data_IF_042084927128
#
_entry.id   IF_042084927128
#
_cell.length_a   1.000
_cell.length_b   1.000
_cell.length_c   1.000
_cell.angle_alpha   90.00
_cell.angle_beta   90.00
_cell.angle_gamma   90.00
#
_symmetry.space_group_name_H-M   'P 1'
#
loop_
_entity.id
_entity.type
_entity.pdbx_description
1 polymer ?
#
# COMPACT_ATOMS: atom_id res chain seq x y z
N UNK A 1 11.93 -10.19 -13.81
CA UNK A 1 10.60 -9.98 -13.45
C UNK A 1 10.09 -8.66 -13.71
N UNK A 2 8.83 -9.18 -14.29
CA UNK A 2 8.25 -7.75 -15.63
C UNK A 2 8.00 -7.09 -14.04
N UNK A 3 7.40 -5.52 -14.59
CA UNK A 3 6.78 -4.74 -13.82
C UNK A 3 5.06 -4.88 -13.40
N UNK A 4 4.57 -5.66 -14.04
CA UNK A 4 3.61 -6.21 -14.00
C UNK A 4 3.27 -7.34 -12.66
N UNK A 5 4.36 -8.02 -12.74
CA UNK A 5 4.51 -8.76 -11.63
C UNK A 5 4.98 -8.30 -10.09
N UNK A 6 5.89 -7.08 -10.12
CA UNK A 6 5.79 -6.71 -9.17
C UNK A 6 4.68 -5.41 -8.52
N UNK A 7 4.01 -5.17 -9.72
CA UNK A 7 2.85 -4.07 -8.91
C UNK A 7 2.13 -5.08 -8.63
N UNK A 8 1.74 -6.58 -9.46
CA UNK A 8 0.61 -7.21 -8.38
C UNK A 8 1.37 -7.69 -7.62
N UNK A 9 1.91 -8.41 -6.84
CA UNK A 9 2.84 -8.68 -5.66
C UNK A 9 2.30 -7.01 -4.69
N UNK A 10 2.79 -5.94 -4.91
CA UNK A 10 2.75 -5.25 -3.94
C UNK A 10 0.69 -4.54 -3.91
N UNK A 11 0.41 -4.89 -4.61
CA UNK A 11 -0.92 -4.56 -4.83
C UNK A 11 -1.83 -5.25 -3.78
N UNK A 12 -1.57 -6.70 -3.73
CA UNK A 12 -1.70 -7.84 -2.69
C UNK A 12 -1.42 -7.65 -1.40
N UNK A 13 0.07 -6.99 -1.39
CA UNK A 13 0.25 -6.91 -0.07
C UNK A 13 -0.49 -5.53 0.98
N UNK A 14 -0.73 -4.86 -0.07
CA UNK A 14 -1.56 -3.93 0.75
C UNK A 14 -2.52 -4.03 0.81
N UNK A 15 -3.75 -5.45 0.35
CA UNK A 15 -4.68 -5.32 0.60
C UNK A 15 -4.71 -6.32 1.76
N UNK A 16 -3.93 -7.52 1.67
CA UNK A 16 -3.81 -8.51 2.92
C UNK A 16 -3.52 -7.46 3.92
N UNK A 17 -2.49 -6.45 3.65
CA UNK A 17 -2.32 -5.68 5.01
C UNK A 17 -3.68 -5.32 5.08
N UNK A 18 -4.36 -4.42 4.74
CA UNK A 18 -5.90 -3.71 5.26
C UNK A 18 -6.41 -4.36 5.77
N UNK A 19 -6.68 -5.77 4.87
CA UNK A 19 -7.71 -6.80 5.70
C UNK A 19 -6.96 -7.05 7.34
N UNK A 20 -5.64 -7.91 7.39
CA UNK A 20 -5.24 -8.14 8.48
C UNK A 20 -5.29 -6.98 9.77
N UNK A 21 -5.58 -5.75 9.64
CA UNK A 21 -5.52 -4.88 10.31
C UNK A 21 -7.39 -4.12 10.35
N UNK A 22 -7.86 -4.61 9.46
CA UNK A 22 -8.97 -3.83 8.94
C UNK A 22 -8.90 -2.28 8.61
N UNK A 23 -8.18 -2.02 7.74
CA UNK A 23 -7.58 -0.74 7.46
C UNK A 23 -8.84 -0.11 5.95
N UNK A 24 -8.80 0.88 5.96
CA UNK A 24 -9.79 1.31 4.90
C UNK A 24 -8.44 2.58 4.27
N UNK A 25 -8.90 2.12 2.31
CA UNK A 25 -7.77 3.24 1.91
C UNK A 25 -7.46 4.62 2.56
N UNK A 26 -8.61 5.25 3.12
CA UNK A 26 -8.26 6.34 3.42
C UNK A 26 -7.74 6.41 5.02
N UNK A 27 -7.78 5.32 5.50
CA UNK A 27 -6.83 5.32 6.95
C UNK A 27 -5.71 5.15 6.60
N UNK A 28 -5.13 4.19 5.49
CA UNK A 28 -3.86 3.31 5.12
C UNK A 28 -3.16 5.14 4.68
N UNK A 29 -3.75 5.49 3.58
CA UNK A 29 -3.22 6.95 3.00
C UNK A 29 -2.77 7.60 4.22
N UNK A 30 -3.82 8.23 5.16
CA UNK A 30 -3.66 8.84 6.37
C UNK A 30 -2.38 8.70 6.93
N UNK A 31 -2.23 7.27 7.29
CA UNK A 31 -1.25 7.09 7.96
C UNK A 31 0.24 6.55 7.39
N UNK A 32 -0.07 6.54 6.44
CA UNK A 32 1.66 6.23 5.57
C UNK A 32 2.02 7.33 4.40
N UNK A 33 1.14 8.40 4.52
CA UNK A 33 1.07 9.77 3.88
C UNK A 33 1.39 9.48 2.89
N UNK A 34 0.46 8.84 1.70
CA UNK A 34 -0.11 8.41 0.91
C UNK A 34 -1.12 9.00 0.40
N UNK A 35 -1.01 9.38 -0.95
CA UNK A 35 -2.38 9.71 -1.66
C UNK A 35 -3.45 8.52 -1.25
N UNK A 36 -4.51 8.60 -1.35
CA UNK A 36 -5.62 7.64 -1.08
C UNK A 36 -5.65 7.29 -2.67
N UNK A 37 -5.95 8.50 -4.01
CA UNK A 37 -5.62 8.10 -5.01
C UNK A 37 -4.48 6.83 -5.06
N UNK A 38 -3.51 7.24 -5.08
CA UNK A 38 -2.32 6.10 -5.33
C UNK A 38 -2.57 5.09 -4.97
N UNK A 39 -3.25 4.63 -3.54
CA UNK A 39 -3.48 3.80 -2.96
C UNK A 39 -4.44 3.04 -3.91
N UNK A 40 -5.63 3.52 -4.02
CA UNK A 40 -6.72 2.93 -4.94
C UNK A 40 -6.20 2.76 -5.83
N UNK A 41 -5.34 3.26 -6.89
CA UNK A 41 -5.01 3.06 -8.63
C UNK A 41 -3.82 2.15 -8.24
N UNK A 42 -3.06 1.96 -7.30
CA UNK A 42 -1.88 0.55 -6.94
C UNK A 42 -3.02 -0.68 -7.04
N UNK A 43 -3.71 -0.38 -6.20
CA UNK A 43 -4.70 -1.74 -6.24
C UNK A 43 -5.53 -2.47 -7.26
N UNK A 44 -6.13 -1.68 -8.13
CA UNK A 44 -5.84 -1.49 -9.08
C UNK A 44 -5.58 -1.50 -10.16
N UNK A 45 -4.68 -1.61 -9.82
CA UNK A 45 -2.85 -2.37 -11.12
C UNK A 45 -3.71 -0.84 -11.92
N UNK A 46 -3.44 0.23 -11.84
CA UNK A 46 -3.74 1.02 -13.01
C UNK A 46 -2.19 2.00 -12.86
N UNK A 47 -1.25 1.87 -11.63
CA UNK A 47 -0.48 2.67 -11.55
C UNK A 47 0.14 2.09 -10.91
N UNK A 48 1.96 1.92 -11.58
CA UNK A 48 2.66 1.58 -10.90
C UNK A 48 3.25 2.63 -10.09
N UNK A 49 3.48 2.30 -8.78
CA UNK A 49 4.16 2.76 -7.76
C UNK A 49 5.73 3.31 -7.50
N UNK A 50 6.06 4.81 -7.57
CA UNK A 50 7.10 5.12 -7.55
C UNK A 50 8.07 4.28 -6.31
N UNK A 51 9.13 4.66 -6.21
CA UNK A 51 9.98 4.27 -5.29
C UNK A 51 9.54 5.41 -3.78
N UNK A 52 9.65 6.50 -4.14
CA UNK A 52 9.23 7.26 -2.90
C UNK A 52 7.95 6.82 -2.43
N UNK A 53 6.69 6.61 -3.01
CA UNK A 53 5.40 5.50 -2.50
C UNK A 53 5.99 4.40 -1.96
N UNK A 54 6.77 3.30 -2.84
CA UNK A 54 6.78 2.26 -1.80
C UNK A 54 7.82 2.41 -1.29
N UNK A 55 8.25 3.11 -0.72
CA UNK A 55 9.29 3.40 0.63
C UNK A 55 8.34 3.53 1.80
N UNK A 56 7.59 4.62 1.39
CA UNK A 56 6.58 5.13 2.19
C UNK A 56 5.25 3.94 2.59
N UNK A 57 4.75 3.26 2.07
CA UNK A 57 3.84 2.41 2.59
C UNK A 57 4.56 0.95 2.60
N UNK A 58 5.94 0.18 2.29
CA UNK A 58 6.57 -0.53 3.07
C UNK A 58 6.82 0.10 4.89
N UNK A 59 7.73 0.96 4.62
CA UNK A 59 7.75 1.68 5.71
C UNK A 59 6.84 1.94 7.14
N UNK A 60 5.57 2.27 6.48
CA UNK A 60 4.51 2.06 7.37
C UNK A 60 3.62 0.88 7.35
N UNK A 61 4.06 -0.44 6.83
CA UNK A 61 3.29 -1.81 6.76
C UNK A 61 4.11 -2.70 7.79
N UNK A 62 5.77 -2.14 8.10
CA UNK A 62 6.49 -2.71 8.53
C UNK A 62 6.82 -1.77 9.87
N UNK A 63 6.57 -0.79 10.08
CA UNK A 63 6.29 -0.38 11.39
C UNK A 63 5.02 -0.27 12.46
N UNK A 64 3.97 -0.36 11.47
CA UNK A 64 2.81 -0.40 12.30
C UNK A 64 2.95 -0.79 13.40
N UNK A 65 2.40 0.05 14.80
CA UNK A 65 2.39 -0.29 16.13
C UNK A 65 1.46 -1.55 16.07
N UNK A 66 1.41 -2.75 16.14
CA UNK A 66 0.51 -3.81 16.04
C UNK A 66 -0.45 -3.94 17.51
N UNK A 67 -1.04 -3.91 17.28
CA UNK A 67 -1.82 -4.09 18.98
C UNK A 67 -2.60 -3.26 19.59
N UNK A 68 -2.33 -1.92 18.44
CA UNK A 68 -2.73 -0.24 19.10
C UNK A 68 -4.51 0.22 18.53
#
# INVERSE_FOLDING_TARGET
MSEKEQVSEFSREIIAFQRKNNLTDTEMALNSHVSVEHIHNIKAMREAPDPTIIASLCDYMEHKPTGK
#
